data_IF_568270378234
#
_entry.id   IF_568270378234
#
_cell.length_a   1.000
_cell.length_b   1.000
_cell.length_c   1.000
_cell.angle_alpha   90.00
_cell.angle_beta   90.00
_cell.angle_gamma   90.00
#
_symmetry.space_group_name_H-M   'P 1'
#
loop_
_entity.id
_entity.type
_entity.pdbx_description
1 polymer ?
#
# COMPACT_ATOMS: atom_id res chain seq x y z
N UNK A 1 3.98 40.48 52.06
CA UNK A 1 2.88 39.63 52.49
C UNK A 1 3.42 38.17 51.41
N UNK A 2 4.10 37.37 51.95
CA UNK A 2 4.84 36.36 51.67
C UNK A 2 3.73 35.16 51.22
N UNK A 3 3.69 34.85 50.23
CA UNK A 3 2.49 33.46 50.16
C UNK A 3 3.88 32.18 49.95
N UNK A 4 3.53 31.72 50.63
CA UNK A 4 4.21 30.10 50.55
C UNK A 4 3.39 29.35 49.73
N UNK A 5 3.78 28.90 48.47
CA UNK A 5 2.78 27.75 47.80
C UNK A 5 3.90 26.37 48.42
N UNK A 6 2.79 25.66 49.17
CA UNK A 6 3.50 23.95 49.65
C UNK A 6 2.67 23.48 48.12
N UNK A 7 3.37 22.89 47.05
CA UNK A 7 3.02 21.68 45.99
C UNK A 7 2.94 20.33 46.87
N UNK A 8 2.44 19.41 47.15
CA UNK A 8 1.68 17.92 47.08
C UNK A 8 2.25 17.57 45.75
N UNK A 9 3.25 17.01 45.94
CA UNK A 9 3.35 16.23 45.01
C UNK A 9 3.05 14.63 45.38
N UNK A 10 2.29 14.33 44.47
CA UNK A 10 1.19 13.40 44.43
C UNK A 10 2.23 11.64 43.29
N UNK A 11 2.82 10.85 43.97
CA UNK A 11 3.65 10.16 43.09
C UNK A 11 2.86 9.15 42.56
N UNK A 12 3.13 8.78 41.36
CA UNK A 12 2.28 7.72 41.02
C UNK A 12 2.84 6.62 41.11
N UNK A 13 2.14 5.50 40.96
CA UNK A 13 2.79 3.93 41.30
C UNK A 13 2.30 3.10 40.13
N UNK A 14 3.52 3.28 39.30
CA UNK A 14 3.64 1.85 38.07
C UNK A 14 3.52 0.42 38.83
N UNK A 15 2.68 -0.49 39.10
CA UNK A 15 3.02 -1.66 38.64
C UNK A 15 3.44 -2.49 37.75
N UNK A 16 4.71 -3.02 37.68
CA UNK A 16 5.24 -3.92 36.92
C UNK A 16 4.30 -5.33 37.01
N UNK A 17 3.92 -5.79 35.65
CA UNK A 17 3.62 -7.19 35.86
C UNK A 17 4.69 -7.70 35.33
N UNK A 18 5.61 -9.02 35.87
CA UNK A 18 6.82 -9.23 35.32
C UNK A 18 6.09 -10.61 35.07
N UNK A 19 6.19 -10.76 33.90
CA UNK A 19 5.66 -11.90 32.82
C UNK A 19 7.03 -12.43 32.11
N UNK A 20 7.43 -14.20 32.60
CA UNK A 20 8.55 -14.89 32.54
C UNK A 20 8.84 -14.94 30.85
N UNK A 21 10.70 -14.34 31.27
CA UNK A 21 11.29 -14.25 30.12
C UNK A 21 11.71 -15.29 29.39
N UNK A 22 10.82 -16.93 28.82
CA UNK A 22 11.65 -17.54 28.44
C UNK A 22 12.02 -17.39 26.66
N UNK A 23 13.06 -17.26 26.12
CA UNK A 23 13.31 -16.77 25.07
C UNK A 23 12.81 -18.22 23.85
N UNK A 24 12.10 -17.93 23.24
CA UNK A 24 11.88 -18.73 22.13
C UNK A 24 12.93 -19.26 21.21
N UNK A 25 13.79 -19.91 21.46
CA UNK A 25 14.89 -19.77 20.87
C UNK A 25 14.64 -21.17 19.50
N UNK A 26 13.82 -20.05 18.48
CA UNK A 26 13.71 -21.14 16.93
C UNK A 26 13.80 -20.04 16.23
N UNK A 27 13.84 -20.22 14.80
CA UNK A 27 13.85 -19.50 14.20
C UNK A 27 12.64 -18.80 13.69
N UNK A 28 11.87 -17.98 13.95
CA UNK A 28 10.77 -17.92 13.42
C UNK A 28 10.38 -16.67 12.34
N UNK A 29 10.25 -18.07 11.26
CA UNK A 29 10.57 -17.26 9.99
C UNK A 29 8.65 -16.30 9.94
N UNK A 30 9.35 -15.26 10.58
CA UNK A 30 8.12 -14.15 10.38
C UNK A 30 8.08 -13.58 9.15
N UNK A 31 7.29 -14.30 8.07
CA UNK A 31 7.17 -14.17 7.05
C UNK A 31 7.08 -12.62 6.53
N UNK A 32 6.90 -12.01 5.24
CA UNK A 32 6.52 -10.46 4.92
C UNK A 32 5.78 -9.72 6.44
N UNK A 33 6.68 -9.18 7.17
CA UNK A 33 5.88 -8.41 8.16
C UNK A 33 5.40 -7.07 7.44
N UNK A 34 4.04 -7.55 7.22
CA UNK A 34 3.05 -5.77 6.76
C UNK A 34 2.21 -6.62 5.61
N UNK A 35 1.09 -5.70 5.26
CA UNK A 35 0.59 -5.82 4.48
C UNK A 35 1.40 -6.18 3.27
N UNK A 36 0.64 -6.89 2.12
CA UNK A 36 0.23 -6.40 0.34
C UNK A 36 0.39 -5.87 0.05
N UNK A 37 1.13 -4.78 -0.58
CA UNK A 37 1.22 -3.74 -1.23
C UNK A 37 0.41 -4.06 -2.78
N UNK A 38 -0.53 -3.76 -3.26
CA UNK A 38 -0.73 -3.88 -4.57
C UNK A 38 -1.23 -2.59 -5.21
N UNK A 39 -0.37 -2.30 -6.21
CA UNK A 39 -0.41 -0.51 -6.77
C UNK A 39 -1.12 -1.38 -8.15
N UNK A 40 -2.28 -0.65 -8.40
CA UNK A 40 -2.92 -0.46 -9.56
C UNK A 40 -2.56 0.84 -10.26
N UNK A 41 -1.80 0.47 -11.77
CA UNK A 41 -1.72 1.69 -12.91
C UNK A 41 -2.86 1.64 -13.57
N UNK A 42 -3.89 2.90 -13.77
CA UNK A 42 -4.89 3.06 -14.27
C UNK A 42 -5.45 3.95 -14.87
N UNK A 43 -6.50 4.11 -15.66
CA UNK A 43 -7.27 5.79 -16.11
C UNK A 43 -8.20 5.43 -16.62
N UNK A 44 -9.59 6.31 -16.66
CA UNK A 44 -10.90 6.29 -16.94
C UNK A 44 -10.62 6.33 -18.57
N UNK A 45 -9.54 7.15 -18.86
CA UNK A 45 -9.42 6.66 -20.66
C UNK A 45 -9.05 5.53 -20.98
N UNK A 46 -8.57 4.48 -20.33
CA UNK A 46 -8.54 3.15 -20.99
C UNK A 46 -9.60 2.10 -20.64
N UNK A 47 -9.51 1.88 -22.02
CA UNK A 47 -10.84 1.09 -22.41
C UNK A 47 -10.65 -0.29 -21.32
N UNK A 48 -9.99 -0.64 -21.79
CA UNK A 48 -8.95 -1.87 -20.84
C UNK A 48 -9.04 -2.18 -19.38
N UNK A 49 -8.68 -0.58 -18.55
CA UNK A 49 -8.81 -0.93 -17.04
C UNK A 49 -10.01 -1.44 -16.73
N UNK A 50 -11.68 -1.09 -16.83
CA UNK A 50 -12.45 -1.70 -16.18
C UNK A 50 -12.30 -3.08 -15.17
N UNK A 51 -12.07 -4.07 -15.73
CA UNK A 51 -11.56 -4.89 -15.00
C UNK A 51 -11.00 -5.12 -14.34
N UNK A 52 -9.41 -4.73 -14.17
CA UNK A 52 -8.79 -4.39 -13.60
C UNK A 52 -8.98 -3.51 -12.18
N UNK A 53 -9.83 -2.34 -12.60
CA UNK A 53 -10.67 -1.64 -11.43
C UNK A 53 -11.42 -2.63 -10.15
N UNK A 54 -11.94 -3.45 -11.23
CA UNK A 54 -12.90 -4.25 -10.71
C UNK A 54 -12.73 -5.15 -9.63
N UNK A 55 -11.12 -6.08 -10.23
CA UNK A 55 -10.81 -6.99 -9.50
C UNK A 55 -9.85 -6.15 -8.35
N UNK A 56 -8.72 -4.87 -8.38
CA UNK A 56 -8.60 -4.05 -7.29
C UNK A 56 -9.97 -4.20 -6.28
N UNK A 57 -10.90 -3.48 -6.79
CA UNK A 57 -12.08 -3.29 -5.66
C UNK A 57 -12.29 -4.52 -4.73
N UNK A 58 -12.65 -5.65 -5.28
CA UNK A 58 -12.73 -6.64 -5.05
C UNK A 58 -11.88 -7.01 -3.98
N UNK A 59 -10.80 -7.16 -4.48
CA UNK A 59 -9.67 -7.93 -2.96
C UNK A 59 -9.61 -6.71 -2.08
N UNK A 60 -9.69 -5.51 -2.25
CA UNK A 60 -9.91 -4.29 -1.67
C UNK A 60 -10.96 -4.28 0.14
N UNK A 61 -12.22 -5.32 -1.04
CA UNK A 61 -13.16 -5.73 0.15
C UNK A 61 -12.80 -6.95 1.13
N UNK A 62 -12.08 -7.76 0.20
CA UNK A 62 -11.81 -8.87 0.98
C UNK A 62 -11.01 -8.66 2.05
N UNK A 63 -9.60 -7.56 2.24
CA UNK A 63 -8.82 -6.77 2.61
C UNK A 63 -7.59 -7.81 3.32
N UNK A 64 -7.80 -8.99 2.52
CA UNK A 64 -6.49 -10.20 2.73
C UNK A 64 -6.41 -11.09 1.43
N UNK A 65 -5.08 -11.10 1.84
CA UNK A 65 -5.03 -12.66 0.44
C UNK A 65 -4.04 -13.44 0.97
N UNK A 66 -4.69 -14.82 1.04
CA UNK A 66 -3.86 -15.83 1.67
C UNK A 66 -3.41 -15.83 3.22
N UNK A 67 -4.21 -14.91 3.93
CA UNK A 67 -3.88 -14.89 5.12
C UNK A 67 -2.99 -13.44 5.93
N UNK A 68 -2.80 -12.82 4.52
CA UNK A 68 -1.80 -11.60 4.58
C UNK A 68 -2.55 -10.19 3.98
N UNK A 69 -2.76 -9.30 5.34
CA UNK A 69 -3.54 -8.23 4.77
C UNK A 69 -3.08 -7.48 3.59
N UNK A 70 -4.00 -6.89 2.91
CA UNK A 70 -3.95 -6.45 2.03
C UNK A 70 -3.76 -4.90 1.73
N UNK A 71 -3.15 -3.61 1.11
CA UNK A 71 -2.89 -2.81 1.18
C UNK A 71 -3.16 -1.70 -0.67
N UNK A 72 -4.39 -2.00 -0.85
CA UNK A 72 -4.80 -1.93 -2.39
C UNK A 72 -4.57 -0.20 -2.72
N UNK A 73 -3.90 0.02 -3.68
CA UNK A 73 -3.78 1.51 -4.24
C UNK A 73 -3.83 1.51 -6.17
N UNK A 74 -4.94 2.52 -5.91
CA UNK A 74 -5.08 2.71 -7.36
C UNK A 74 -4.73 4.12 -7.97
N UNK A 75 -3.62 4.48 -8.71
CA UNK A 75 -3.12 5.47 -9.72
C UNK A 75 -3.21 5.96 -10.63
N UNK A 76 -3.45 7.04 -10.78
CA UNK A 76 -4.10 7.16 -12.00
C UNK A 76 -3.01 7.82 -13.11
N UNK A 77 -3.01 7.19 -14.10
CA UNK A 77 -1.87 8.05 -15.32
C UNK A 77 -2.33 8.50 -16.04
N UNK A 78 -1.71 9.94 -16.88
CA UNK A 78 -1.81 10.84 -17.48
C UNK A 78 -1.62 10.83 -18.47
N UNK A 79 -1.03 9.79 -19.75
CA UNK A 79 -1.15 9.30 -20.82
C UNK A 79 -1.91 9.51 -21.79
N UNK A 80 -3.51 8.93 -20.88
CA UNK A 80 -4.59 9.17 -21.61
C UNK A 80 -5.04 10.42 -21.62
N UNK A 81 -5.02 11.31 -21.02
CA UNK A 81 -6.01 12.77 -21.21
C UNK A 81 -5.57 12.92 -22.45
N UNK A 82 -5.01 12.79 -23.08
CA UNK A 82 -4.78 13.49 -24.52
C UNK A 82 -5.85 13.02 -25.77
N UNK A 83 -6.67 11.84 -25.15
CA UNK A 83 -7.77 11.14 -26.06
C UNK A 83 -8.85 11.53 -25.64
N UNK A 84 -9.42 12.97 -25.49
CA UNK A 84 -10.87 13.02 -25.66
C UNK A 84 -11.72 13.13 -24.18
N UNK A 85 -10.82 12.54 -23.01
CA UNK A 85 -11.45 12.02 -21.96
C UNK A 85 -10.17 12.89 -21.17
N UNK A 86 -10.04 14.00 -20.07
CA UNK A 86 -9.28 13.65 -19.08
C UNK A 86 -9.61 13.41 -17.60
N UNK A 87 -8.83 12.25 -17.19
CA UNK A 87 -8.90 11.92 -16.07
C UNK A 87 -8.95 13.03 -15.31
N UNK A 88 -9.76 13.02 -13.88
CA UNK A 88 -9.62 13.96 -12.88
C UNK A 88 -9.19 13.37 -11.54
N UNK A 89 -8.54 12.45 -11.81
CA UNK A 89 -7.60 11.64 -11.03
C UNK A 89 -6.24 11.54 -11.74
N UNK A 90 -6.17 11.88 -12.53
CA UNK A 90 -4.96 11.31 -13.31
C UNK A 90 -4.07 12.47 -12.67
N UNK A 91 -2.50 12.04 -12.46
CA UNK A 91 -1.31 13.10 -12.38
C UNK A 91 -0.01 12.66 -12.92
N UNK A 92 0.53 13.56 -13.59
CA UNK A 92 2.05 13.12 -14.26
C UNK A 92 2.69 12.33 -12.91
N UNK A 93 2.82 12.64 -11.81
CA UNK A 93 3.38 11.56 -10.78
C UNK A 93 3.06 10.45 -10.87
N UNK A 94 1.96 10.49 -10.41
CA UNK A 94 1.43 8.56 -10.95
C UNK A 94 2.38 7.72 -12.58
N UNK A 95 2.35 8.80 -13.46
CA UNK A 95 3.14 7.64 -14.63
C UNK A 95 4.63 8.09 -14.26
N UNK A 96 4.97 9.05 -13.70
CA UNK A 96 6.24 8.96 -13.20
C UNK A 96 6.83 7.90 -12.34
N UNK A 97 5.82 7.11 -11.47
CA UNK A 97 5.95 6.63 -10.72
C UNK A 97 5.74 5.10 -11.16
N UNK A 98 5.35 4.92 -12.34
CA UNK A 98 5.25 3.75 -13.29
C UNK A 98 6.37 3.27 -14.03
N UNK A 99 6.96 4.80 -14.38
CA UNK A 99 7.90 4.65 -15.22
C UNK A 99 9.14 4.14 -14.02
N UNK A 100 9.27 4.62 -12.85
CA UNK A 100 10.38 4.15 -12.03
C UNK A 100 10.33 2.28 -12.03
N UNK A 101 9.02 1.86 -12.07
CA UNK A 101 8.91 0.40 -12.12
C UNK A 101 9.34 -0.05 -13.22
N UNK A 102 8.75 0.43 -14.39
CA UNK A 102 9.36 -0.36 -15.88
C UNK A 102 10.96 0.29 -15.78
N UNK A 103 11.62 1.07 -15.45
CA UNK A 103 13.54 0.81 -14.73
C UNK A 103 14.08 -0.23 -13.72
N UNK A 104 13.14 -0.36 -12.79
CA UNK A 104 13.61 -1.48 -11.58
C UNK A 104 13.14 -2.59 -12.50
N UNK A 105 12.32 -2.81 -12.94
CA UNK A 105 11.97 -4.08 -13.46
C UNK A 105 12.48 -4.41 -14.57
N UNK A 106 12.99 -3.68 -15.67
CA UNK A 106 13.34 -3.95 -16.55
C UNK A 106 12.61 -4.71 -18.09
N UNK A 107 11.57 -3.53 -17.66
CA UNK A 107 10.71 -4.00 -18.65
C UNK A 107 10.75 -3.30 -19.62
N UNK A 108 11.05 -1.71 -19.78
CA UNK A 108 11.64 -1.29 -20.72
C UNK A 108 10.03 -0.03 -21.15
N UNK A 109 8.95 -0.44 -20.77
CA UNK A 109 7.54 0.18 -21.17
C UNK A 109 7.09 -0.02 -20.39
N UNK A 110 5.93 1.34 -20.20
CA UNK A 110 4.53 1.29 -19.74
C UNK A 110 3.54 1.02 -20.08
N UNK A 111 2.55 0.93 -19.09
CA UNK A 111 1.37 0.05 -20.19
C UNK A 111 -0.01 0.08 -18.95
N UNK A 112 -1.46 0.22 -19.59
CA UNK A 112 -2.58 0.06 -18.62
C UNK A 112 -3.40 -0.94 -18.97
N UNK A 113 -3.96 -1.84 -17.90
CA UNK A 113 -3.80 -2.17 -16.66
C UNK A 113 -3.14 -2.56 -16.24
N UNK A 114 -1.35 -1.77 -15.53
CA UNK A 114 -0.79 -2.51 -14.76
C UNK A 114 -0.65 -2.68 -13.24
N UNK A 115 -0.72 -4.09 -12.60
CA UNK A 115 -0.55 -3.91 -11.15
C UNK A 115 0.59 -4.49 -10.92
N UNK A 116 1.69 -3.84 -9.68
CA UNK A 116 2.43 -4.16 -9.10
C UNK A 116 2.09 -4.74 -8.16
N UNK A 117 2.96 -5.98 -7.72
CA UNK A 117 3.09 -6.87 -6.64
C UNK A 117 3.79 -6.46 -5.62
N UNK A 118 3.63 -6.14 -3.82
CA UNK A 118 4.23 -5.92 -3.65
C UNK A 118 5.78 -4.96 -3.96
N UNK A 119 5.67 -4.07 -5.09
CA UNK A 119 7.04 -3.50 -5.36
C UNK A 119 7.91 -4.28 -5.89
N UNK A 120 7.60 -5.91 -6.64
CA UNK A 120 8.76 -6.41 -7.19
C UNK A 120 8.25 -7.42 -8.36
N UNK A 121 7.42 -7.28 -8.68
CA UNK A 121 6.53 -7.89 -9.99
C UNK A 121 5.80 -7.22 -10.65
N UNK A 122 5.85 -6.53 -12.00
CA UNK A 122 4.64 -6.06 -12.77
C UNK A 122 4.09 -7.45 -13.87
N UNK A 123 2.26 -6.94 -13.64
CA UNK A 123 1.67 -7.86 -14.31
C UNK A 123 0.32 -7.36 -15.19
N UNK A 124 -0.04 -8.11 -15.65
CA UNK A 124 -1.42 -7.24 -16.62
C UNK A 124 -2.72 -7.42 -15.34
N UNK A 125 -3.00 -6.03 -15.01
CA UNK A 125 -3.96 -5.99 -13.78
C UNK A 125 -5.58 -6.63 -13.93
N UNK A 126 -5.59 -6.73 -15.19
CA UNK A 126 -7.13 -7.36 -15.63
C UNK A 126 -6.54 -8.92 -15.46
N UNK A 127 -5.69 -9.82 -15.01
CA UNK A 127 -5.19 -11.25 -15.04
C UNK A 127 -5.76 -11.38 -13.66
N UNK A 128 -6.12 -12.53 -13.53
CA UNK A 128 -6.43 -13.28 -12.12
C UNK A 128 -6.00 -14.76 -12.06
N UNK A 129 -5.45 -14.97 -12.46
CA UNK A 129 -4.98 -16.74 -12.58
C UNK A 129 -3.13 -16.47 -13.12
#
# INVERSE_FOLDING_TARGET
MRHSHLAILVLVSCASAEGDPRPATGPVDRGPTGPLVLELFTSQGCSSCPPADRLLSTLAKQGEVAGRPLAPLAFHVDYWDGLGWADPHARAAWTQRQHAYSDALGDNRVYTPELVVGGAVGVVGSQRD
#
